data_IF_783910097769
#
_entry.id   IF_783910097769
#
_cell.length_a   1.000
_cell.length_b   1.000
_cell.length_c   1.000
_cell.angle_alpha   90.00
_cell.angle_beta   90.00
_cell.angle_gamma   90.00
#
_symmetry.space_group_name_H-M   'P 1'
#
loop_
_entity.id
_entity.type
_entity.pdbx_description
1 polymer ?
#
# COMPACT_ATOMS: atom_id res chain seq x y z
N UNK A 1 -11.42 13.63 0.38
CA UNK A 1 -9.74 14.43 -0.14
C UNK A 1 -8.93 13.85 -0.65
N UNK A 2 -8.38 13.94 -1.68
CA UNK A 2 -7.34 12.83 -2.20
C UNK A 2 -5.77 13.52 -1.18
N UNK A 3 -4.76 12.41 -1.08
CA UNK A 3 -3.38 12.57 -1.19
C UNK A 3 -3.14 13.45 -2.33
N UNK A 4 -2.12 14.51 -2.08
CA UNK A 4 -1.53 15.21 -3.29
C UNK A 4 -0.57 14.35 -3.98
N UNK A 5 -0.09 12.96 -3.43
CA UNK A 5 1.33 12.11 -3.99
C UNK A 5 0.92 11.36 -4.74
N UNK A 6 -0.31 10.71 -4.57
CA UNK A 6 -1.46 9.68 -5.44
C UNK A 6 -1.69 10.04 -6.76
N UNK A 7 -1.51 9.36 -7.74
CA UNK A 7 -1.64 9.70 -9.38
C UNK A 7 -3.37 9.88 -9.25
N UNK A 8 -4.41 10.34 -10.09
CA UNK A 8 -5.80 10.01 -10.59
C UNK A 8 -5.92 8.91 -11.04
N UNK A 9 -4.98 7.76 -11.39
CA UNK A 9 -5.55 6.57 -11.43
C UNK A 9 -5.62 5.76 -10.95
N UNK A 10 -4.57 5.69 -9.56
CA UNK A 10 -5.01 5.38 -8.29
C UNK A 10 -6.40 5.46 -7.88
N UNK A 11 -6.69 7.05 -7.57
CA UNK A 11 -8.61 7.30 -7.06
C UNK A 11 -9.03 6.04 -8.16
N UNK A 12 -8.94 6.40 -9.28
CA UNK A 12 -10.40 5.77 -9.88
C UNK A 12 -10.53 4.43 -10.33
N UNK A 13 -9.22 3.83 -9.99
CA UNK A 13 -9.55 2.14 -10.08
C UNK A 13 -8.46 1.41 -9.29
N UNK A 14 -7.27 2.21 -8.41
CA UNK A 14 -6.62 1.32 -7.60
C UNK A 14 -5.61 0.43 -8.44
N UNK A 15 -5.38 -0.80 -7.78
CA UNK A 15 -4.31 -1.57 -7.73
C UNK A 15 -4.98 -2.91 -7.60
N UNK A 16 -6.24 -3.04 -7.72
CA UNK A 16 -7.10 -4.08 -8.04
C UNK A 16 -6.44 -5.27 -8.90
N UNK A 17 -6.25 -6.45 -8.65
CA UNK A 17 -5.17 -7.52 -9.80
C UNK A 17 -4.05 -7.09 -9.42
N UNK A 18 -3.04 -6.38 -9.09
CA UNK A 18 -2.06 -5.88 -9.05
C UNK A 18 -1.56 -6.96 -8.20
N UNK A 19 -0.36 -7.43 -8.41
CA UNK A 19 0.93 -8.30 -7.19
C UNK A 19 2.08 -7.38 -6.26
N UNK A 20 1.96 -7.68 -5.64
CA UNK A 20 2.59 -7.05 -4.25
C UNK A 20 4.30 -8.36 -4.77
N UNK A 21 5.28 -7.56 -5.20
CA UNK A 21 6.30 -8.11 -5.10
C UNK A 21 7.11 -8.33 -3.51
N UNK A 22 6.73 -7.35 -3.12
CA UNK A 22 7.61 -7.10 -1.60
C UNK A 22 6.93 -5.97 -0.70
N UNK A 23 6.97 -6.06 0.43
CA UNK A 23 6.91 -5.31 1.77
C UNK A 23 7.72 -4.67 2.38
N UNK A 24 8.01 -3.69 2.48
CA UNK A 24 9.22 -3.53 3.86
C UNK A 24 8.98 -2.06 4.26
N UNK A 25 9.21 -1.97 5.79
CA UNK A 25 9.47 -0.77 6.41
C UNK A 25 10.90 -0.07 6.83
N UNK A 26 10.79 1.17 6.02
CA UNK A 26 12.23 1.78 6.37
C UNK A 26 11.88 2.90 7.36
N UNK A 27 12.86 2.86 8.40
CA UNK A 27 12.78 3.49 9.43
C UNK A 27 13.70 5.02 8.89
N UNK A 28 13.03 5.75 9.87
CA UNK A 28 14.38 6.98 9.94
C UNK A 28 14.95 7.26 10.84
N UNK A 29 16.61 7.54 10.26
CA UNK A 29 17.19 8.01 11.23
C UNK A 29 17.34 9.34 12.18
N UNK A 30 16.51 9.86 11.80
CA UNK A 30 16.79 11.15 12.30
C UNK A 30 15.55 11.08 12.93
N UNK A 31 14.12 10.60 13.10
CA UNK A 31 13.00 10.40 13.44
C UNK A 31 12.27 9.46 13.40
N UNK A 32 12.07 8.30 14.53
CA UNK A 32 11.51 7.74 14.07
C UNK A 32 10.17 7.52 14.04
N UNK A 33 9.18 8.72 13.87
CA UNK A 33 8.20 9.02 13.54
C UNK A 33 7.59 9.10 12.13
N UNK A 34 9.37 9.21 11.38
CA UNK A 34 9.02 9.13 10.16
C UNK A 34 9.05 8.16 9.55
N UNK A 35 8.78 6.90 9.89
CA UNK A 35 8.91 5.54 8.94
C UNK A 35 7.80 5.50 7.85
N UNK A 36 7.91 4.59 7.13
CA UNK A 36 7.14 4.61 5.73
C UNK A 36 7.29 3.09 5.69
N UNK A 37 6.17 2.73 5.04
CA UNK A 37 6.25 1.48 4.74
C UNK A 37 5.75 1.13 3.18
N UNK A 38 6.63 0.38 2.47
CA UNK A 38 6.98 0.22 1.18
C UNK A 38 6.77 -0.89 0.64
N UNK A 39 5.41 -0.37 -0.40
CA UNK A 39 5.14 -1.96 -1.33
C UNK A 39 5.46 -1.60 -2.69
N UNK A 40 6.85 -2.44 -3.01
CA UNK A 40 6.94 -2.64 -4.20
C UNK A 40 5.66 -3.64 -4.83
N UNK A 41 5.55 -2.89 -6.30
CA UNK A 41 3.85 -3.48 -6.86
C UNK A 41 4.46 -3.85 -8.47
N UNK A 42 3.76 -4.83 -9.53
CA UNK A 42 3.93 -5.24 -10.46
C UNK A 42 2.44 -4.83 -10.72
N UNK A 43 2.73 -3.76 -11.47
CA UNK A 43 1.15 -3.65 -12.57
C UNK A 43 0.60 -4.52 -13.51
N UNK A 44 1.52 -5.44 -14.08
CA UNK A 44 0.89 -6.33 -14.90
C UNK A 44 -0.28 -7.14 -14.39
N UNK A 45 -1.43 -6.73 -15.08
CA UNK A 45 -2.84 -7.25 -14.90
C UNK A 45 -3.29 -6.45 -14.20
N UNK A 46 -3.02 -5.27 -13.88
CA UNK A 46 -3.63 -4.40 -12.93
C UNK A 46 -4.12 -3.29 -14.76
N UNK A 47 -5.03 -2.16 -14.66
CA UNK A 47 -5.01 -1.76 -15.52
C UNK A 47 -4.11 -0.23 -16.16
N UNK A 48 -2.92 -0.27 -15.10
CA UNK A 48 -1.73 1.10 -15.56
C UNK A 48 -0.78 -0.19 -16.40
N UNK A 49 -0.57 -0.95 -16.40
CA UNK A 49 0.23 -1.58 -17.25
C UNK A 49 1.95 -1.29 -16.84
N UNK A 50 2.30 -0.94 -15.61
CA UNK A 50 3.04 -0.49 -15.58
C UNK A 50 4.36 -1.72 -15.17
N UNK A 51 5.36 -1.43 -14.79
CA UNK A 51 6.26 -3.12 -14.75
C UNK A 51 6.37 -3.13 -13.14
N UNK A 52 6.93 -1.93 -12.50
CA UNK A 52 7.25 -1.98 -11.43
C UNK A 52 6.98 -0.49 -10.59
N UNK A 53 6.03 -0.32 -9.78
CA UNK A 53 5.77 0.78 -8.73
C UNK A 53 6.24 0.84 -7.63
N UNK A 54 6.80 1.73 -6.81
CA UNK A 54 6.97 1.82 -5.41
C UNK A 54 5.84 2.76 -4.74
N UNK A 55 4.60 1.80 -3.59
CA UNK A 55 4.28 3.08 -2.80
C UNK A 55 4.60 3.39 -1.44
N UNK A 56 4.70 4.47 -1.34
CA UNK A 56 5.39 4.60 -0.03
C UNK A 56 4.11 5.00 1.06
N UNK A 57 4.62 4.69 2.00
CA UNK A 57 3.07 5.36 3.09
C UNK A 57 3.62 6.03 4.51
N UNK A 58 3.81 7.08 4.62
CA UNK A 58 4.48 8.03 5.67
C UNK A 58 3.50 7.85 6.58
N UNK A 59 4.21 7.88 8.03
CA UNK A 59 3.57 7.57 8.92
C UNK A 59 2.65 6.74 9.22
N UNK A 60 2.96 5.79 9.00
CA UNK A 60 1.72 4.35 9.12
C UNK A 60 1.81 4.22 10.19
N UNK A 61 0.59 3.12 10.73
CA UNK A 61 0.19 2.03 11.45
C UNK A 61 -0.74 1.30 10.72
N UNK A 62 -0.77 -0.44 11.48
CA UNK A 62 -1.80 -1.25 10.66
C UNK A 62 -3.12 -1.06 12.28
N UNK A 63 -4.15 -1.36 11.81
CA UNK A 63 -5.55 -1.29 12.52
C UNK A 63 -5.28 -2.50 13.54
N UNK A 64 -4.47 -3.43 13.30
CA UNK A 64 -3.97 -4.72 13.90
C UNK A 64 -2.85 -4.89 14.77
N UNK A 65 -2.54 -4.78 15.97
CA UNK A 65 -1.29 -5.51 16.73
C UNK A 65 -1.07 -6.46 16.25
N UNK A 66 0.50 -6.36 15.85
CA UNK A 66 1.27 -7.64 15.79
C UNK A 66 0.73 -8.01 14.30
N UNK A 67 0.36 -7.18 13.35
CA UNK A 67 0.29 -8.03 11.63
C UNK A 67 1.85 -8.18 11.16
N UNK A 68 1.55 -9.26 10.86
CA UNK A 68 2.81 -9.79 10.35
C UNK A 68 2.66 -8.94 8.48
N UNK A 69 3.76 -8.25 8.06
CA UNK A 69 3.82 -7.91 6.85
C UNK A 69 4.50 -8.91 5.73
N UNK A 70 5.00 -9.74 6.57
CA UNK A 70 5.62 -11.36 5.24
C UNK A 70 3.82 -11.39 4.60
N UNK A 71 3.24 -11.40 5.17
CA UNK A 71 1.44 -11.67 4.53
C UNK A 71 1.64 -11.00 2.86
N UNK A 72 1.71 -9.94 2.97
CA UNK A 72 1.77 -9.18 2.09
C UNK A 72 3.05 -9.13 1.00
N UNK A 73 3.88 -10.05 1.28
CA UNK A 73 4.98 -10.20 -0.03
C UNK A 73 3.97 -11.90 -1.04
N UNK A 74 4.62 -11.34 -2.20
CA UNK A 74 3.70 -12.20 -3.21
C UNK A 74 2.49 -12.44 -3.15
N UNK A 75 1.83 -11.36 -2.32
CA UNK A 75 -0.06 -11.58 -1.85
C UNK A 75 -0.42 -10.84 -3.30
N UNK A 76 -1.83 -10.98 -3.30
CA UNK A 76 -2.61 -9.98 -4.67
C UNK A 76 -3.63 -8.85 -4.25
N UNK A 77 -2.70 -8.05 -4.53
CA UNK A 77 -4.16 -6.63 -4.04
C UNK A 77 -5.46 -6.65 -4.89
N UNK A 78 -6.59 -7.68 -4.17
CA UNK A 78 -7.69 -7.56 -4.62
C UNK A 78 -8.80 -6.39 -4.81
N UNK A 79 -8.79 -5.95 -3.63
CA UNK A 79 -9.66 -4.49 -3.65
C UNK A 79 -9.20 -3.91 -2.54
N UNK A 80 -9.50 -2.68 -2.44
CA UNK A 80 -8.89 -1.45 -1.53
C UNK A 80 -9.87 0.05 -1.63
N UNK A 81 -9.87 0.01 -0.28
CA UNK A 81 -11.08 1.60 0.12
C UNK A 81 -10.36 2.45 0.84
N UNK A 82 -10.43 3.66 0.33
CA UNK A 82 -9.49 4.79 0.96
C UNK A 82 -10.73 5.72 1.87
N UNK A 83 -10.74 5.46 3.01
CA UNK A 83 -11.18 6.84 3.62
C UNK A 83 -10.87 8.50 4.33
N UNK A 84 -10.71 9.24 4.38
CA UNK A 84 -10.39 10.64 5.59
C UNK A 84 -10.83 10.40 6.57
N UNK A 85 -10.15 10.34 7.86
CA UNK A 85 -10.52 10.66 9.16
C UNK A 85 -9.72 11.31 9.91
N UNK A 86 -10.03 12.47 10.31
CA UNK A 86 -9.18 13.35 11.30
C UNK A 86 -7.44 13.27 10.78
N UNK A 87 -7.80 14.40 9.48
CA UNK A 87 -6.34 14.15 9.10
C UNK A 87 -5.48 12.93 8.66
N UNK A 88 -6.03 11.55 8.73
CA UNK A 88 -5.38 10.87 8.50
C UNK A 88 -6.11 9.89 7.40
N UNK A 89 -5.87 9.24 6.60
CA UNK A 89 -6.13 8.47 5.67
C UNK A 89 -6.05 7.02 5.84
N UNK A 90 -7.26 6.27 5.71
CA UNK A 90 -7.55 5.03 6.17
C UNK A 90 -7.68 3.85 4.75
N UNK A 91 -6.34 3.01 4.45
CA UNK A 91 -6.32 2.04 3.42
C UNK A 91 -6.99 0.91 4.08
N UNK A 92 -8.38 0.22 3.77
CA UNK A 92 -8.98 -1.28 3.66
C UNK A 92 -8.57 -1.49 2.60
N UNK A 93 -7.74 -2.79 2.41
CA UNK A 93 -7.00 -3.53 1.97
C UNK A 93 -7.18 -5.06 2.33
N UNK A 94 -7.70 -5.35 0.85
CA UNK A 94 -8.31 -6.66 0.92
C UNK A 94 -7.31 -7.46 0.01
N UNK A 95 -6.56 -8.87 0.49
CA UNK A 95 -5.35 -9.83 -0.51
C UNK A 95 -5.88 -11.00 -0.02
N UNK A 96 -4.82 -11.49 -1.64
CA UNK A 96 -5.04 -12.98 -1.13
C UNK A 96 -3.54 -13.13 -0.88
N UNK A 97 -3.01 -13.96 0.12
CA UNK A 97 -1.41 -13.73 0.53
C UNK A 97 -1.07 -15.17 -0.71
N UNK A 98 -0.01 -15.15 -0.54
CA UNK A 98 1.09 -16.29 -1.42
C UNK A 98 0.17 -17.80 -1.27
N UNK A 99 -0.10 -17.77 -0.21
CA UNK A 99 -1.17 -19.29 -0.47
C UNK A 99 -2.40 -19.38 -0.49
N UNK A 100 -2.78 -17.99 -0.99
CA UNK A 100 -4.26 -17.76 -1.71
C UNK A 100 -5.57 -18.09 -0.84
N UNK A 101 -5.15 -17.42 0.64
CA UNK A 101 -6.18 -17.13 1.83
C UNK A 101 -6.05 -15.90 1.78
N UNK A 102 -7.47 -15.15 1.97
CA UNK A 102 -7.94 -13.90 2.14
C UNK A 102 -8.21 -13.16 3.40
N UNK A 103 -7.20 -12.22 3.23
CA UNK A 103 -7.19 -11.16 4.66
C UNK A 103 -6.86 -10.07 4.08
N UNK A 104 -7.49 -9.18 5.28
CA UNK A 104 -7.70 -8.00 5.03
C UNK A 104 -7.14 -7.09 6.30
N UNK A 105 -6.64 -5.99 5.82
CA UNK A 105 -5.92 -5.00 6.78
C UNK A 105 -6.21 -3.83 6.39
N UNK A 106 -6.09 -2.88 7.79
CA UNK A 106 -6.17 -1.59 7.21
C UNK A 106 -4.74 -1.07 7.55
N UNK A 107 -4.27 -0.19 6.25
CA UNK A 107 -3.04 0.86 6.99
C UNK A 107 -3.73 2.36 6.99
N UNK A 108 -3.16 2.42 7.57
CA UNK A 108 -3.69 4.42 8.28
C UNK A 108 -2.05 5.07 8.25
N UNK A 109 -2.37 6.30 7.87
CA UNK A 109 -1.40 6.72 7.38
C UNK A 109 -1.54 8.17 6.98
N UNK A 110 -0.51 9.31 7.35
CA UNK A 110 -0.56 11.01 6.86
C UNK A 110 -0.54 11.27 4.94
N UNK A 111 -0.02 10.49 4.52
CA UNK A 111 0.87 10.78 3.14
C UNK A 111 0.93 9.18 2.65
N UNK A 112 1.52 9.80 1.41
CA UNK A 112 2.11 8.61 0.75
C UNK A 112 2.61 9.27 -1.02
N UNK A 113 3.22 8.66 -1.18
CA UNK A 113 3.87 9.08 -2.92
C UNK A 113 3.86 7.70 -3.40
N UNK A 114 3.76 7.51 -4.64
CA UNK A 114 3.89 6.35 -5.81
C UNK A 114 5.05 6.91 -6.39
N UNK A 115 6.68 5.92 -6.73
CA UNK A 115 7.34 6.22 -7.85
C UNK A 115 7.49 5.27 -8.56
N UNK A 116 7.85 5.32 -9.43
CA UNK A 116 8.06 4.23 -10.90
C UNK A 116 9.40 4.03 -10.89
N UNK A 117 9.35 2.74 -10.96
CA UNK A 117 11.09 2.26 -11.30
C UNK A 117 10.92 1.32 -12.38
N UNK A 118 11.68 1.36 -13.33
CA UNK A 118 11.98 0.17 -14.39
C UNK A 118 12.88 -0.64 -14.49
#
# INVERSE_FOLDING_TARGET
MKTNKLPEWYWSRGLHDAKIVSVEVKESDWNPKDNCLIFKINGHGAMFEQDIIEICFFKFRFNKENFDINLLNGAWWLHDEITEKSGEYHLLLEFDDKNCERETVKIIFKTAEVMRRK
#
